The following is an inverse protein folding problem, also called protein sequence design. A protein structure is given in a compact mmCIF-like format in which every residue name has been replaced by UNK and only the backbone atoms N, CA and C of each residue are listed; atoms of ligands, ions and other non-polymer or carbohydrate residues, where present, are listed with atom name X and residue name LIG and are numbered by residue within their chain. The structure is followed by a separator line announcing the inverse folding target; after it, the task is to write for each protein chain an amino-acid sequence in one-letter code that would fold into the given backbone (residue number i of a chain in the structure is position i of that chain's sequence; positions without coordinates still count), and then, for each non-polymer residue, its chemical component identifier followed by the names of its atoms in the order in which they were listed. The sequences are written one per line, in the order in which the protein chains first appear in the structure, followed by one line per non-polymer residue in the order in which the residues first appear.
data_IF_612627111283
#
_entry.id   IF_612627111283
#
_cell.length_a   1.000
_cell.length_b   1.000
_cell.length_c   1.000
_cell.angle_alpha   90.00
_cell.angle_beta   90.00
_cell.angle_gamma   90.00
#
_symmetry.space_group_name_H-M   'P 1'
#
loop_
_entity.id
_entity.type
_entity.pdbx_description
1 polymer ?
#
# COMPACT_ATOMS: atom_id res chain seq x y z
N UNK A 1 -17.94 -16.04 -7.48
CA UNK A 1 -17.82 -16.74 -6.67
C UNK A 1 -18.16 -16.11 -4.86
N UNK A 2 -19.36 -16.62 -4.86
CA UNK A 2 -19.75 -15.62 -4.05
C UNK A 2 -19.36 -16.59 -2.30
N UNK A 3 -19.00 -16.26 -1.55
CA UNK A 3 -18.49 -16.40 -0.44
C UNK A 3 -17.24 -17.14 -0.22
N UNK A 4 -16.65 -17.79 -0.85
CA UNK A 4 -15.35 -18.60 -0.75
C UNK A 4 -14.06 -17.16 -0.03
N UNK A 5 -13.69 -17.65 0.67
CA UNK A 5 -12.18 -16.52 1.35
C UNK A 5 -11.44 -16.62 0.23
N UNK A 6 -10.57 -15.57 0.14
CA UNK A 6 -9.41 -15.29 -1.23
C UNK A 6 -8.27 -14.89 -0.38
N UNK A 7 -7.39 -15.96 -0.70
CA UNK A 7 -5.80 -15.48 -0.48
C UNK A 7 -4.80 -15.01 -1.71
N UNK A 8 -4.11 -14.43 -1.47
CA UNK A 8 -3.49 -13.74 -2.63
C UNK A 8 -1.78 -12.79 -1.87
N UNK A 9 -1.01 -12.82 -3.37
CA UNK A 9 -0.35 -13.11 -2.38
C UNK A 9 0.59 -12.26 -3.78
N UNK A 10 1.79 -11.26 -3.44
CA UNK A 10 2.55 -10.70 -4.64
C UNK A 10 1.75 -9.77 -5.54
N UNK A 11 1.65 -10.12 -6.78
CA UNK A 11 0.68 -9.07 -7.37
C UNK A 11 -0.82 -8.90 -7.23
N UNK A 12 -0.91 -10.97 -7.03
CA UNK A 12 -2.33 -11.18 -6.67
C UNK A 12 -2.43 -10.27 -5.56
N UNK A 13 -2.28 -9.80 -4.34
CA UNK A 13 -2.49 -8.70 -3.33
C UNK A 13 -2.87 -7.37 -3.84
N UNK A 14 -1.67 -7.12 -4.75
CA UNK A 14 -1.93 -6.00 -5.55
C UNK A 14 -3.03 -5.43 -6.36
N UNK A 15 -3.49 -6.88 -7.38
CA UNK A 15 -4.72 -7.06 -7.36
C UNK A 15 -6.10 -6.41 -6.98
N UNK A 16 -5.82 -6.79 -5.38
CA UNK A 16 -6.93 -6.78 -4.78
C UNK A 16 -7.23 -5.24 -4.25
N UNK A 17 -6.30 -4.82 -4.11
CA UNK A 17 -6.81 -2.79 -3.84
C UNK A 17 -7.07 -2.47 -5.00
N UNK A 18 -7.49 -1.01 -4.67
CA UNK A 18 -8.02 0.34 -5.66
C UNK A 18 -6.57 0.50 -6.99
N UNK A 19 -6.08 -0.28 -6.85
CA UNK A 19 -4.59 0.29 -7.90
C UNK A 19 -3.37 -0.61 -7.88
N UNK A 20 -3.11 -0.98 -8.95
CA UNK A 20 -1.77 -1.88 -9.71
C UNK A 20 -1.26 -0.80 -9.84
N UNK A 21 0.01 -1.17 -8.39
CA UNK A 21 1.54 -0.04 -8.97
C UNK A 21 2.61 -0.96 -9.34
N UNK A 22 3.08 0.06 -10.36
CA UNK A 22 4.37 -0.62 -10.51
C UNK A 22 5.50 0.02 -9.70
N UNK A 23 6.61 -0.54 -8.89
CA UNK A 23 7.37 0.42 -8.05
C UNK A 23 8.57 -0.69 -8.00
N UNK A 24 10.04 -0.05 -8.68
CA UNK A 24 11.25 -0.73 -8.19
C UNK A 24 12.27 0.75 -8.29
N UNK A 25 13.04 1.60 -7.11
CA UNK A 25 14.00 1.92 -7.10
C UNK A 25 15.27 1.82 -7.40
N UNK A 26 15.46 0.29 -7.76
CA UNK A 26 16.64 -0.12 -8.46
C UNK A 26 16.75 -1.37 -9.61
N UNK A 27 15.55 -0.59 -10.64
CA UNK A 27 15.38 -1.08 -11.88
C UNK A 27 16.80 -1.70 -12.58
N UNK A 28 16.90 -2.80 -13.68
CA UNK A 28 18.53 -3.30 -14.08
C UNK A 28 18.51 -2.08 -15.30
N UNK A 29 17.64 -1.13 -15.86
CA UNK A 29 17.29 -0.61 -17.18
C UNK A 29 17.43 1.32 -16.61
N UNK A 30 17.97 1.34 -15.89
CA UNK A 30 17.79 2.82 -15.65
C UNK A 30 16.96 2.96 -14.02
N UNK A 31 17.08 4.11 -13.77
CA UNK A 31 15.58 4.76 -12.85
C UNK A 31 14.07 5.23 -13.35
N UNK A 32 13.14 3.90 -12.53
CA UNK A 32 12.03 4.58 -13.17
C UNK A 32 11.16 4.92 -11.26
N UNK A 33 10.61 6.09 -12.10
CA UNK A 33 9.48 6.68 -11.08
C UNK A 33 8.28 5.66 -11.21
N UNK A 34 8.07 5.19 -9.55
CA UNK A 34 6.96 4.71 -9.40
C UNK A 34 5.31 4.76 -10.22
N UNK A 35 4.65 3.73 -10.65
CA UNK A 35 3.67 4.01 -11.92
C UNK A 35 2.59 3.50 -11.38
N UNK A 36 0.96 4.00 -11.84
CA UNK A 36 -0.09 3.79 -11.34
C UNK A 36 0.10 2.53 -12.58
N UNK A 37 -0.08 1.36 -13.14
CA UNK A 37 -0.45 0.58 -14.07
C UNK A 37 -1.73 0.59 -14.48
N UNK A 38 -2.34 0.25 -13.63
CA UNK A 38 -4.18 -0.27 -13.94
C UNK A 38 -4.74 0.32 -12.17
N UNK A 39 -6.07 -0.18 -12.79
CA UNK A 39 -7.44 -0.12 -11.24
C UNK A 39 -6.80 -1.89 -11.15
N UNK A 40 -7.10 -1.97 -9.60
CA UNK A 40 -7.48 -3.43 -9.07
C UNK A 40 -9.03 -3.62 -9.21
N UNK A 41 -9.25 -4.19 -8.28
CA UNK A 41 -10.68 -5.01 -7.77
C UNK A 41 -11.48 -4.29 -6.76
N UNK A 42 -10.55 -3.40 -5.96
CA UNK A 42 -11.28 -2.95 -4.85
C UNK A 42 -11.50 -3.59 -3.85
N UNK A 43 -11.37 -4.55 -3.12
CA UNK A 43 -11.58 -5.96 -2.59
C UNK A 43 -10.58 -5.60 -1.35
N UNK A 44 -9.45 -4.75 -1.26
CA UNK A 44 -8.82 -4.42 -0.25
C UNK A 44 -8.58 -2.61 -0.37
N UNK A 45 -9.78 -2.04 -0.19
CA UNK A 45 -10.08 -0.61 -0.14
C UNK A 45 -8.98 0.43 0.74
N UNK A 46 -8.41 1.54 -0.07
CA UNK A 46 -7.88 2.76 1.29
C UNK A 46 -5.97 1.79 1.11
N UNK A 47 -5.73 0.97 0.50
CA UNK A 47 -4.73 0.42 0.58
C UNK A 47 -3.71 0.29 -0.88
N UNK A 48 -2.82 0.34 -0.44
CA UNK A 48 -1.81 0.08 -1.94
C UNK A 48 -0.36 -0.65 -1.03
N UNK A 49 -0.32 -1.80 -1.77
CA UNK A 49 0.71 -2.85 -0.62
C UNK A 49 1.99 -3.31 -2.06
N UNK A 50 2.86 -3.46 -1.62
CA UNK A 50 4.40 -2.95 -1.95
C UNK A 50 4.82 -4.51 -1.57
N UNK A 51 4.83 -5.73 -2.22
CA UNK A 51 5.22 -7.21 -1.89
C UNK A 51 6.58 -6.99 -2.53
N UNK A 52 7.34 -7.83 -1.31
CA UNK A 52 8.97 -8.06 -2.05
C UNK A 52 9.90 -6.78 -1.84
N UNK A 53 9.64 -5.56 -0.68
CA UNK A 53 9.83 -4.65 -0.82
C UNK A 53 11.60 -4.21 -0.83
N UNK A 54 11.75 -5.26 0.05
CA UNK A 54 13.76 -4.80 0.25
C UNK A 54 14.47 -5.02 -0.98
N UNK A 55 14.07 -5.79 -2.54
CA UNK A 55 14.31 -5.89 -3.26
C UNK A 55 14.18 -4.48 -4.46
N UNK A 56 13.06 -3.70 -4.13
CA UNK A 56 12.05 -2.95 -4.98
C UNK A 56 12.13 -1.61 -4.20
N UNK A 57 12.44 -1.49 -3.13
CA UNK A 57 12.24 -0.13 -2.46
C UNK A 57 13.33 0.48 -1.61
N UNK A 58 13.71 1.90 -1.36
CA UNK A 58 14.97 2.25 -0.91
C UNK A 58 14.34 2.80 0.57
N UNK A 59 14.34 2.29 1.55
CA UNK A 59 13.93 2.74 2.58
C UNK A 59 14.54 3.79 2.90
N UNK A 60 15.87 4.18 2.83
CA UNK A 60 16.50 5.33 3.10
C UNK A 60 16.11 6.56 2.59
N UNK A 61 15.92 6.33 1.58
CA UNK A 61 15.21 7.61 0.20
C UNK A 61 14.01 8.02 0.92
N UNK A 62 14.43 8.74 2.22
CA UNK A 62 13.13 9.46 2.77
C UNK A 62 12.30 10.59 1.98
N UNK A 63 12.53 10.77 0.76
CA UNK A 63 12.50 12.16 0.16
C UNK A 63 11.30 11.10 -0.80
N UNK A 64 12.22 9.80 -1.23
CA UNK A 64 11.19 9.08 -2.31
C UNK A 64 10.29 9.07 -2.05
N UNK A 65 10.23 8.29 -0.69
CA UNK A 65 8.71 7.61 0.29
C UNK A 65 8.02 8.72 0.40
N UNK A 66 8.60 9.92 0.58
CA UNK A 66 7.29 10.79 1.04
C UNK A 66 6.51 10.79 -0.34
N UNK A 67 7.49 11.21 -1.62
CA UNK A 67 6.88 11.19 -2.99
C UNK A 67 5.73 10.39 -2.84
N UNK A 68 6.56 9.24 -2.72
CA UNK A 68 5.42 8.11 -2.89
C UNK A 68 4.12 7.49 -2.31
N UNK A 69 4.61 8.00 -1.24
CA UNK A 69 3.29 7.58 -0.57
C UNK A 69 2.42 8.73 -0.45
N UNK A 70 2.76 10.26 -0.82
CA UNK A 70 1.72 11.01 -1.13
C UNK A 70 1.09 11.40 -2.35
N UNK A 71 1.50 10.91 -3.46
CA UNK A 71 1.04 10.50 -4.92
C UNK A 71 -0.01 9.26 -4.43
N UNK A 72 -0.34 8.34 -3.69
CA UNK A 72 -0.84 7.37 -3.32
C UNK A 72 -2.04 7.85 -1.86
N UNK A 73 -1.81 8.80 -1.44
CA UNK A 73 -3.09 9.69 -0.66
C UNK A 73 -4.15 9.86 -1.49
N UNK A 74 -5.07 8.92 -0.76
CA UNK A 74 -5.99 8.79 0.39
C UNK A 74 -4.94 7.54 0.78
N UNK A 75 -4.30 6.47 0.15
CA UNK A 75 -4.57 4.88 0.35
C UNK A 75 -2.82 4.98 1.18
N UNK A 76 -3.42 4.02 2.30
CA UNK A 76 -1.85 3.63 2.94
C UNK A 76 -0.75 2.60 2.24
N UNK A 77 0.24 3.25 1.96
CA UNK A 77 1.39 2.53 1.73
C UNK A 77 1.61 1.36 2.51
N UNK A 78 1.45 0.20 2.17
CA UNK A 78 2.43 -1.12 3.29
C UNK A 78 3.38 -2.01 2.01
N UNK A 79 4.52 -1.78 2.73
CA UNK A 79 5.45 -2.92 2.22
C UNK A 79 5.51 -3.77 2.98
N UNK A 80 5.46 -5.01 2.02
CA UNK A 80 4.91 -5.97 2.66
C UNK A 80 6.06 -7.19 2.30
N UNK A 81 6.95 -7.23 3.40
CA UNK A 81 7.99 -8.39 3.38
C UNK A 81 7.27 -10.15 3.75
N UNK A 82 8.27 -10.79 3.22
CA UNK A 82 7.84 -12.55 3.89
C UNK A 82 7.04 -12.23 5.40
N UNK A 83 6.22 -13.14 5.35
CA UNK A 83 5.21 -12.71 6.31
C UNK A 83 4.33 -11.67 6.90
N UNK A 84 4.20 -10.74 6.40
CA UNK A 84 3.86 -9.62 6.48
C UNK A 84 2.09 -9.82 5.99
N UNK A 85 1.15 -9.83 6.40
CA UNK A 85 -0.02 -10.37 5.94
C UNK A 85 -1.56 -9.16 6.37
N UNK A 86 -1.97 -8.51 5.58
CA UNK A 86 -3.06 -8.13 5.89
C UNK A 86 -4.75 -8.92 5.54
N UNK A 87 -5.81 -8.94 6.62
CA UNK A 87 -6.96 -9.78 6.84
C UNK A 87 -8.10 -9.19 7.03
N UNK A 88 -8.77 -9.09 6.21
CA UNK A 88 -9.90 -8.16 5.51
C UNK A 88 -11.37 -9.36 5.89
N UNK A 89 -11.94 -8.73 6.84
CA UNK A 89 -12.96 -9.37 6.96
C UNK A 89 -14.59 -8.30 7.15
N UNK A 90 -15.53 -8.52 5.90
CA UNK A 90 -16.58 -7.41 5.79
C UNK A 90 -16.38 -5.97 5.52
N UNK A 91 -14.72 -6.26 4.75
CA UNK A 91 -14.34 -4.76 3.98
C UNK A 91 -13.41 -4.09 5.02
N UNK A 92 -13.09 -4.38 6.37
CA UNK A 92 -12.67 -4.45 7.01
C UNK A 92 -11.16 -5.05 7.53
N UNK A 93 -10.25 -4.01 7.93
CA UNK A 93 -8.81 -4.75 8.47
C UNK A 93 -8.80 -5.27 9.77
N UNK A 94 -8.84 -6.66 9.89
CA UNK A 94 -9.14 -7.10 11.64
C UNK A 94 -7.76 -7.69 11.90
N UNK A 95 -6.70 -7.55 10.74
CA UNK A 95 -5.52 -8.30 11.49
C UNK A 95 -4.52 -7.59 10.26
N UNK A 96 -3.31 -6.95 10.73
CA UNK A 96 -2.12 -6.73 9.82
C UNK A 96 -0.88 -6.81 10.19
N UNK A 97 0.22 -6.96 9.56
CA UNK A 97 1.72 -6.40 9.71
C UNK A 97 2.21 -6.40 8.52
N UNK A 98 2.52 -5.03 8.87
CA UNK A 98 3.46 -4.73 7.24
C UNK A 98 4.20 -3.27 8.12
N UNK A 99 4.56 -2.76 6.60
CA UNK A 99 6.06 -1.68 6.92
C UNK A 99 5.00 -0.55 6.61
N UNK A 100 4.40 0.60 7.07
CA UNK A 100 3.71 2.22 6.40
C UNK A 100 4.90 2.58 5.94
N UNK A 101 4.74 3.12 4.54
CA UNK A 101 5.35 4.46 4.22
C UNK A 101 4.43 5.78 4.16
N UNK A 102 4.88 6.37 4.89
CA UNK A 102 4.02 7.60 5.26
C UNK A 102 4.20 8.96 4.36
N UNK A 103 3.17 9.80 4.30
CA UNK A 103 3.40 10.87 3.82
C UNK A 103 4.69 11.95 4.21
N UNK A 104 4.77 11.73 5.39
CA UNK A 104 6.07 12.54 5.56
C UNK A 104 7.35 12.02 5.41
N UNK A 105 7.61 10.72 4.81
CA UNK A 105 8.78 10.08 4.18
C UNK A 105 9.36 8.77 5.55
N UNK A 106 8.33 8.91 6.22
CA UNK A 106 8.68 7.73 7.42
C UNK A 106 8.57 6.08 7.25
N UNK A 107 9.29 5.46 7.55
CA UNK A 107 9.30 4.03 7.72
C UNK A 107 8.35 3.57 8.89
N UNK A 108 7.48 2.98 8.95
CA UNK A 108 6.69 2.81 10.36
C UNK A 108 6.35 1.16 10.34
N UNK A 109 7.49 0.70 10.97
CA UNK A 109 7.47 -0.89 10.88
C UNK A 109 6.72 -1.60 12.23
N UNK A 110 5.67 -0.34 12.98
CA UNK A 110 4.73 -1.40 13.80
C UNK A 110 3.31 -0.89 13.30
N UNK A 111 3.12 -0.60 12.33
CA UNK A 111 1.71 -0.63 11.70
C UNK A 111 1.13 -1.73 11.88
N UNK A 112 0.08 -1.63 11.94
CA UNK A 112 -1.01 -2.69 12.81
C UNK A 112 -2.35 -2.96 12.10
N UNK A 113 -2.83 -2.06 10.84
CA UNK A 113 -3.94 -1.77 9.88
C UNK A 113 -4.53 -0.77 10.41
N UNK A 114 -4.44 -0.05 11.48
CA UNK A 114 -4.81 1.19 11.49
C UNK A 114 -5.00 2.58 10.49
N UNK A 115 -5.46 3.12 10.43
CA UNK A 115 -5.84 4.38 8.87
C UNK A 115 -4.54 4.75 9.00
N UNK A 116 -3.64 5.83 8.29
CA UNK A 116 -2.02 6.11 8.64
C UNK A 116 -2.17 7.41 9.74
N UNK A 117 -1.73 7.41 10.77
CA UNK A 117 -2.06 8.31 12.01
C UNK A 117 -2.25 10.09 11.67
N UNK A 118 -1.93 10.40 10.15
CA UNK A 118 -2.23 11.55 9.50
C UNK A 118 -3.07 11.19 8.20
N UNK A 119 -4.38 11.32 8.63
CA UNK A 119 -5.17 11.79 8.08
C UNK A 119 -5.39 13.38 7.97
N UNK A 120 -4.95 13.79 6.62
CA UNK A 120 -5.45 15.30 6.22
C UNK A 120 -6.73 15.07 6.64
N UNK A 121 -7.17 16.73 7.39
CA UNK A 121 -8.67 16.73 7.89
C UNK A 121 -9.56 17.36 6.58
N UNK A 122 -9.18 17.17 5.29
CA UNK A 122 -10.09 17.28 3.97
C UNK A 122 -11.24 16.26 3.83
N UNK A 123 -11.48 15.19 4.11
CA UNK A 123 -12.23 14.63 3.63
C UNK A 123 -13.25 13.84 4.97
N UNK A 124 -13.58 15.36 5.56
CA UNK A 124 -14.98 15.40 6.50
C UNK A 124 -15.63 15.95 5.95
N UNK A 125 -16.71 16.14 5.10
CA UNK A 125 -18.22 16.94 4.79
C UNK A 125 -17.53 17.02 3.01
N UNK A 126 -18.34 16.04 2.26
CA UNK A 126 -19.32 16.34 1.52
C UNK A 126 -20.49 15.53 1.00
N UNK A 127 -21.84 15.74 1.81
CA UNK A 127 -22.45 15.20 1.28
C UNK A 127 -23.06 15.10 -0.03
N UNK A 128 -23.69 13.89 -0.32
CA UNK A 128 -24.32 13.42 -1.81
C UNK A 128 -25.58 14.73 -1.69
#
# INVERSE_FOLDING_TARGET
AAGKPIIAWSAGAMVLTERIVLFHDYPPYGSDIAQVLDAGFALAPGLVVLPDPHRRVNFKARAGIQRFARRMAPATCVAMDHGARVVFEDGKIVRANGVQLTTTGEVDHNWDGSPGRFSSPFLRGVPL
#
